data_IF_729031801897
#
_entry.id   IF_729031801897
#
_cell.length_a   1.000
_cell.length_b   1.000
_cell.length_c   1.000
_cell.angle_alpha   90.00
_cell.angle_beta   90.00
_cell.angle_gamma   90.00
#
_symmetry.space_group_name_H-M   'P 1'
#
loop_
_entity.id
_entity.type
_entity.pdbx_description
1 polymer ?
#
# COMPACT_ATOMS: atom_id res chain seq x y z
N UNK A 1 25.94 -11.96 31.14
CA UNK A 1 27.14 -11.86 29.74
C UNK A 1 26.25 -13.01 29.03
N UNK A 2 25.17 -12.47 28.42
CA UNK A 2 23.81 -13.84 27.07
C UNK A 2 25.09 -13.14 26.36
N UNK A 3 25.38 -14.86 25.20
CA UNK A 3 26.43 -14.78 24.36
C UNK A 3 25.33 -14.10 23.05
N UNK A 4 25.51 -13.52 21.83
CA UNK A 4 25.21 -13.57 20.61
C UNK A 4 25.08 -14.76 19.90
N UNK A 5 23.23 -14.83 19.94
CA UNK A 5 23.03 -15.91 19.00
C UNK A 5 22.89 -15.67 17.61
N UNK A 6 23.32 -16.69 17.25
CA UNK A 6 23.38 -16.73 15.62
C UNK A 6 22.46 -16.39 14.64
N UNK A 7 22.30 -15.63 13.62
CA UNK A 7 20.72 -15.49 13.10
C UNK A 7 20.51 -16.50 12.45
N UNK A 8 19.01 -16.79 13.04
CA UNK A 8 18.39 -17.81 12.48
C UNK A 8 18.48 -18.28 11.07
N UNK A 9 18.83 -19.66 10.33
CA UNK A 9 18.73 -20.32 9.24
C UNK A 9 17.99 -18.87 8.17
N UNK A 10 16.66 -18.78 7.89
CA UNK A 10 16.18 -18.42 7.54
C UNK A 10 16.55 -16.24 7.46
N UNK A 11 18.10 -16.30 7.70
CA UNK A 11 18.07 -14.61 7.40
C UNK A 11 17.31 -13.53 7.90
N UNK A 12 16.35 -14.00 8.95
CA UNK A 12 15.14 -13.19 9.95
C UNK A 12 14.13 -13.12 9.05
N UNK A 13 13.63 -14.01 7.80
CA UNK A 13 12.57 -13.92 7.33
C UNK A 13 11.39 -14.72 8.13
N UNK A 14 10.47 -13.88 8.70
CA UNK A 14 9.59 -14.72 9.74
C UNK A 14 8.79 -15.68 9.42
N UNK A 15 8.45 -15.81 7.39
CA UNK A 15 7.31 -16.47 7.00
C UNK A 15 7.51 -17.69 6.30
N UNK A 16 8.80 -18.27 6.98
CA UNK A 16 9.38 -19.89 6.45
C UNK A 16 9.66 -20.51 7.87
N UNK A 17 9.09 -21.47 7.85
CA UNK A 17 9.41 -22.54 8.76
C UNK A 17 11.24 -22.94 8.91
N UNK A 18 11.42 -23.40 9.46
CA UNK A 18 13.05 -24.24 9.56
C UNK A 18 13.35 -25.15 8.66
N UNK A 19 12.34 -25.58 7.62
CA UNK A 19 12.26 -26.26 6.66
C UNK A 19 12.62 -25.92 5.41
N UNK A 20 12.25 -24.50 5.12
CA UNK A 20 11.95 -23.43 4.34
C UNK A 20 11.15 -23.66 3.72
N UNK A 21 9.94 -23.84 4.23
CA UNK A 21 8.44 -24.09 3.71
C UNK A 21 7.26 -22.58 4.27
N UNK A 22 6.96 -21.86 3.29
CA UNK A 22 6.31 -21.19 3.55
C UNK A 22 4.77 -21.39 4.87
N UNK A 23 4.90 -20.33 5.63
CA UNK A 23 4.03 -20.55 6.57
C UNK A 23 3.28 -18.79 7.10
N UNK A 24 2.09 -18.77 7.38
CA UNK A 24 1.45 -17.44 8.30
C UNK A 24 2.13 -17.63 9.46
N UNK A 25 2.95 -16.79 9.85
CA UNK A 25 2.92 -16.41 11.30
C UNK A 25 1.98 -16.45 12.42
N UNK A 26 2.23 -17.71 13.31
CA UNK A 26 1.32 -17.36 14.29
C UNK A 26 1.78 -16.12 15.00
N UNK A 27 0.49 -15.04 15.05
CA UNK A 27 0.08 -13.55 16.14
C UNK A 27 -0.56 -13.97 17.08
N UNK A 28 -1.04 -15.19 17.99
CA UNK A 28 -2.10 -15.32 18.87
C UNK A 28 -2.01 -15.14 20.20
N UNK A 29 -0.85 -15.14 20.76
CA UNK A 29 0.38 -14.93 21.51
C UNK A 29 0.90 -13.14 21.66
N UNK A 30 0.06 -12.45 20.61
CA UNK A 30 0.78 -10.96 20.54
C UNK A 30 -0.55 -10.23 21.19
N UNK A 31 -0.08 -8.95 21.80
CA UNK A 31 -1.08 -8.07 21.90
C UNK A 31 -1.61 -7.59 21.14
N UNK A 32 -3.37 -7.13 21.39
CA UNK A 32 -3.58 -6.28 20.52
C UNK A 32 -3.13 -4.31 21.04
N UNK A 33 -2.88 -3.65 19.18
CA UNK A 33 -2.81 -2.67 19.74
C UNK A 33 -3.21 -2.07 18.35
N UNK A 34 -3.38 -0.64 18.76
CA UNK A 34 -3.67 0.08 17.43
C UNK A 34 -2.13 0.50 16.43
N UNK A 35 -2.65 0.04 15.36
CA UNK A 35 -1.86 -0.14 14.36
C UNK A 35 -2.27 0.86 13.15
N UNK A 36 -1.02 1.35 12.67
CA UNK A 36 -1.08 2.32 11.67
C UNK A 36 -0.17 1.94 10.18
N UNK A 37 -0.59 2.19 8.89
CA UNK A 37 0.65 2.28 8.10
C UNK A 37 0.60 3.14 6.82
N UNK A 38 0.99 4.07 6.56
CA UNK A 38 0.95 5.15 5.59
C UNK A 38 1.92 4.53 4.44
N UNK A 39 1.59 4.70 3.10
CA UNK A 39 1.57 3.95 2.29
C UNK A 39 1.64 5.47 0.93
N UNK A 40 2.82 5.62 -0.16
CA UNK A 40 2.73 6.43 -1.12
C UNK A 40 3.09 5.52 -2.50
N UNK A 41 2.87 6.21 -3.74
CA UNK A 41 3.81 5.46 -4.87
C UNK A 41 2.74 7.29 -5.85
N UNK A 42 3.27 6.43 -7.28
CA UNK A 42 2.95 7.86 -8.15
C UNK A 42 2.81 6.78 -9.74
N UNK A 43 2.10 7.19 -10.27
CA UNK A 43 1.63 6.50 -11.62
C UNK A 43 2.34 8.28 -12.58
N UNK A 44 3.22 8.35 -13.48
CA UNK A 44 3.37 9.03 -14.51
C UNK A 44 2.86 8.91 -15.81
N UNK A 45 2.62 9.96 -16.68
CA UNK A 45 1.68 9.55 -17.75
C UNK A 45 2.85 11.26 -18.64
N UNK A 46 1.87 11.24 -19.96
CA UNK A 46 2.14 12.46 -20.83
C UNK A 46 1.60 13.57 -20.14
N UNK A 47 1.85 14.53 -19.94
CA UNK A 47 1.27 15.79 -19.89
C UNK A 47 -0.51 16.09 -20.27
N UNK A 48 -0.95 15.50 -21.78
CA UNK A 48 -1.99 15.51 -22.25
C UNK A 48 -2.89 14.42 -21.56
N UNK A 49 -2.55 13.15 -21.10
CA UNK A 49 -3.23 12.63 -20.11
C UNK A 49 -3.41 12.95 -18.88
N UNK A 50 -2.61 13.87 -18.36
CA UNK A 50 -3.00 14.46 -17.00
C UNK A 50 -3.83 15.25 -17.12
N UNK A 51 -3.62 16.25 -18.09
CA UNK A 51 -5.14 17.16 -18.57
C UNK A 51 -6.35 16.87 -18.33
N UNK A 52 -6.28 15.39 -19.37
CA UNK A 52 -7.83 15.22 -19.94
C UNK A 52 -8.13 14.32 -18.43
N UNK A 53 -6.99 14.09 -16.99
CA UNK A 53 -7.72 13.56 -15.94
C UNK A 53 -8.05 14.84 -15.05
N UNK A 54 -6.50 15.35 -15.11
CA UNK A 54 -7.67 16.78 -14.35
C UNK A 54 -9.03 17.78 -15.00
N UNK A 55 -9.12 17.40 -16.28
CA UNK A 55 -10.58 17.83 -16.58
C UNK A 55 -12.13 17.33 -16.61
N UNK A 56 -11.37 16.01 -16.58
CA UNK A 56 -12.63 14.72 -16.45
C UNK A 56 -12.75 15.10 -15.18
N UNK A 57 -12.45 15.27 -13.77
CA UNK A 57 -12.80 15.95 -12.44
C UNK A 57 -14.52 16.94 -12.80
N UNK A 58 -14.73 17.74 -13.61
CA UNK A 58 -15.79 18.66 -13.64
C UNK A 58 -16.69 18.24 -15.13
N UNK A 59 -16.63 16.97 -15.61
CA UNK A 59 -18.18 17.56 -16.52
C UNK A 59 -17.90 15.76 -17.38
N UNK A 60 -16.93 14.50 -17.00
CA UNK A 60 -16.61 13.71 -17.32
C UNK A 60 -15.95 12.54 -17.34
N UNK A 61 -16.48 11.87 -16.00
CA UNK A 61 -15.77 10.28 -15.35
C UNK A 61 -15.07 10.88 -14.23
N UNK A 62 -15.49 10.79 -13.18
CA UNK A 62 -13.91 10.83 -12.03
C UNK A 62 -12.84 9.94 -12.03
N UNK A 63 -12.04 9.95 -12.75
CA UNK A 63 -10.76 8.77 -12.28
C UNK A 63 -10.26 8.62 -11.17
N UNK A 64 -9.77 10.06 -10.51
CA UNK A 64 -9.61 9.72 -9.51
C UNK A 64 -10.67 9.00 -8.03
N UNK A 65 -11.58 9.93 -8.11
CA UNK A 65 -12.77 9.21 -7.43
C UNK A 65 -13.20 7.54 -7.63
N UNK A 66 -13.22 7.06 -9.15
CA UNK A 66 -12.72 5.99 -9.14
C UNK A 66 -11.59 4.82 -8.52
N UNK A 67 -10.84 5.42 -8.27
CA UNK A 67 -9.50 4.57 -7.99
C UNK A 67 -9.24 4.65 -6.45
N UNK A 68 -9.77 5.75 -6.00
CA UNK A 68 -10.18 5.95 -4.73
C UNK A 68 -11.45 4.51 -4.00
N UNK A 69 -12.43 4.47 -4.27
CA UNK A 69 -13.10 3.47 -4.27
C UNK A 69 -12.32 1.78 -4.54
N UNK A 70 -11.38 2.50 -5.67
CA UNK A 70 -11.19 0.81 -6.06
C UNK A 70 -9.80 0.75 -5.04
N UNK A 71 -8.77 1.69 -4.40
CA UNK A 71 -8.22 1.37 -3.53
C UNK A 71 -8.71 1.51 -1.97
N UNK A 72 -9.85 1.74 -1.36
CA UNK A 72 -10.23 1.55 -0.27
C UNK A 72 -10.66 -0.21 -0.23
N UNK A 73 -11.43 -0.70 -1.49
CA UNK A 73 -11.79 -2.02 -1.95
C UNK A 73 -10.61 -2.79 -2.09
N UNK A 74 -9.64 -2.42 -2.04
CA UNK A 74 -8.41 -3.00 -2.03
C UNK A 74 -7.56 -3.56 -1.25
N UNK A 75 -7.78 -2.41 -0.12
CA UNK A 75 -7.27 -2.45 1.48
C UNK A 75 -7.52 -3.28 2.04
N UNK A 76 -9.48 -3.85 2.11
CA UNK A 76 -10.42 -4.70 2.80
C UNK A 76 -9.69 -6.01 2.51
N UNK A 77 -9.40 -6.38 1.12
CA UNK A 77 -9.30 -7.81 0.46
C UNK A 77 -8.01 -8.15 0.25
N UNK A 78 -7.04 -7.53 1.22
CA UNK A 78 -4.98 -7.74 1.00
C UNK A 78 -5.38 -9.19 1.71
N UNK A 79 -6.03 -9.75 2.86
CA UNK A 79 -5.75 -10.52 2.61
C UNK A 79 -6.20 -12.23 1.89
N UNK A 80 -7.10 -11.46 0.55
CA UNK A 80 -7.25 -12.86 -0.35
C UNK A 80 -5.94 -12.68 -1.38
N UNK A 81 -5.29 -11.41 -1.11
CA UNK A 81 -4.54 -11.32 -2.40
C UNK A 81 -2.76 -11.77 -2.29
N UNK A 82 -2.49 -11.53 -0.63
CA UNK A 82 -1.66 -11.70 -0.33
C UNK A 82 -1.31 -13.20 0.40
N UNK A 83 -0.40 -13.92 0.07
CA UNK A 83 -0.75 -15.35 0.40
C UNK A 83 -0.85 -15.77 2.42
N UNK A 84 -0.25 -15.03 2.58
CA UNK A 84 0.19 -15.13 3.91
C UNK A 84 0.19 -13.86 4.97
N UNK A 85 -0.47 -12.77 4.33
CA UNK A 85 -1.04 -11.93 5.52
C UNK A 85 -2.49 -12.34 5.99
N UNK A 86 -2.38 -12.28 7.58
CA UNK A 86 -3.84 -12.73 8.20
C UNK A 86 -4.72 -11.94 7.79
N UNK A 87 -5.90 -12.25 7.90
CA UNK A 87 -7.38 -11.51 7.82
C UNK A 87 -7.22 -10.05 8.75
N UNK A 88 -7.69 -8.71 8.41
CA UNK A 88 -7.68 -8.11 9.59
C UNK A 88 -9.16 -7.20 9.06
N UNK A 89 -9.33 -7.11 10.84
CA UNK A 89 -10.69 -6.12 10.49
C UNK A 89 -9.95 -4.51 10.68
N UNK A 90 -9.93 -4.25 9.45
CA UNK A 90 -9.72 -2.57 9.23
C UNK A 90 -11.09 -1.49 9.93
N UNK A 91 -10.26 -0.94 10.70
CA UNK A 91 -11.31 0.42 11.22
C UNK A 91 -11.04 1.65 11.01
N UNK A 92 -10.08 2.17 9.97
CA UNK A 92 -9.92 3.13 8.94
C UNK A 92 -8.93 2.74 7.62
N UNK A 93 -9.59 3.58 6.53
CA UNK A 93 -8.83 3.56 4.85
C UNK A 93 -9.25 4.73 4.91
N UNK A 94 -8.14 5.65 4.30
CA UNK A 94 -8.26 7.35 3.78
C UNK A 94 -7.05 6.85 2.54
N UNK A 95 -7.47 7.44 1.24
CA UNK A 95 -6.44 7.35 0.61
C UNK A 95 -6.66 8.60 0.01
N UNK A 96 -5.74 9.38 -0.62
CA UNK A 96 -5.48 10.54 -1.31
C UNK A 96 -4.81 10.53 -2.40
N UNK A 97 -5.45 11.45 -3.74
CA UNK A 97 -4.71 11.76 -5.03
C UNK A 97 -3.93 12.96 -5.08
N UNK A 98 -2.80 13.27 -5.75
CA UNK A 98 -2.65 14.84 -5.66
C UNK A 98 -2.18 14.50 -6.90
N UNK A 99 -2.44 15.43 -8.02
CA UNK A 99 -1.19 15.97 -9.21
C UNK A 99 -0.02 16.69 -9.31
N UNK A 100 0.39 16.64 -9.99
CA UNK A 100 1.46 17.25 -10.25
C UNK A 100 2.07 17.69 -11.81
N UNK A 101 1.30 18.57 -12.24
CA UNK A 101 1.45 19.30 -13.40
C UNK A 101 3.02 19.50 -13.74
N UNK A 102 3.88 19.77 -13.31
CA UNK A 102 5.00 19.87 -13.49
C UNK A 102 6.02 18.08 -13.96
N UNK A 103 6.24 17.60 -12.78
CA UNK A 103 6.29 15.93 -13.49
C UNK A 103 4.98 15.27 -14.34
N UNK A 104 4.00 15.42 -14.56
CA UNK A 104 3.21 15.29 -15.65
C UNK A 104 2.86 13.79 -14.83
N UNK A 105 2.01 14.03 -13.34
CA UNK A 105 2.24 12.26 -12.66
C UNK A 105 0.59 12.64 -11.30
N UNK A 106 0.22 11.52 -11.23
CA UNK A 106 -0.28 11.60 -9.34
C UNK A 106 0.33 11.21 -8.69
N UNK A 107 0.07 10.99 -7.80
CA UNK A 107 0.90 10.61 -6.45
C UNK A 107 -0.83 10.06 -5.63
N UNK A 108 -0.75 8.92 -5.33
CA UNK A 108 -1.59 7.91 -4.30
C UNK A 108 -0.69 7.87 -3.11
N UNK A 109 -1.12 8.12 -2.13
CA UNK A 109 -1.16 7.68 -0.42
C UNK A 109 -2.21 7.53 0.55
N UNK A 110 -2.01 6.10 0.88
CA UNK A 110 -3.14 5.26 1.50
C UNK A 110 -2.93 5.84 2.95
N UNK A 111 -3.52 5.61 3.67
CA UNK A 111 -3.24 5.49 5.22
C UNK A 111 -4.71 4.30 5.20
N UNK A 112 -3.72 3.52 6.24
CA UNK A 112 -4.70 2.11 6.76
C UNK A 112 -4.34 2.10 8.15
N UNK A 113 -5.29 1.49 9.17
CA UNK A 113 -5.65 1.50 10.58
C UNK A 113 -6.67 0.26 10.70
N UNK A 114 -6.06 -0.36 12.03
CA UNK A 114 -6.69 -1.44 12.84
C UNK A 114 -6.78 -1.29 14.31
N UNK A 115 -6.96 -1.93 15.10
CA UNK A 115 -6.52 -2.39 16.34
C UNK A 115 -6.13 -4.02 15.97
N UNK A 116 -5.39 -4.30 16.32
CA UNK A 116 -4.62 -6.17 16.24
C UNK A 116 -3.35 -6.46 16.54
N UNK A 117 -3.45 -7.61 16.02
CA UNK A 117 -1.81 -8.45 16.36
C UNK A 117 -0.53 -8.27 15.57
N UNK A 118 -0.75 -7.71 14.80
CA UNK A 118 -0.08 -7.61 13.20
C UNK A 118 -0.52 -6.76 12.68
N UNK A 119 0.64 -5.77 12.05
CA UNK A 119 0.57 -4.45 11.26
C UNK A 119 -0.26 -4.40 9.79
N UNK A 120 -0.33 -3.37 9.25
CA UNK A 120 -1.29 -3.18 8.50
C UNK A 120 -0.10 -2.46 6.97
N UNK A 121 0.91 -2.47 6.84
CA UNK A 121 2.01 -2.19 5.95
C UNK A 121 1.29 -2.28 4.43
N UNK A 122 0.61 -3.85 4.49
CA UNK A 122 0.48 -4.62 3.09
C UNK A 122 -1.29 -4.12 2.48
N UNK A 123 -1.64 -3.53 3.73
CA UNK A 123 -3.05 -3.01 2.93
C UNK A 123 -3.05 -1.80 2.51
N UNK A 124 -2.01 -1.08 3.08
CA UNK A 124 -1.71 0.43 2.62
C UNK A 124 -1.08 0.28 1.34
N UNK A 125 0.09 -0.77 1.31
CA UNK A 125 0.24 -1.10 -0.11
C UNK A 125 -0.47 -1.35 -1.42
N UNK A 126 -1.31 -2.17 -0.43
CA UNK A 126 -2.31 -2.76 -1.89
C UNK A 126 -3.04 -1.59 -2.42
N UNK A 127 -3.21 -0.46 -1.12
CA UNK A 127 -4.38 0.27 -1.67
C UNK A 127 -3.55 0.86 -2.80
N UNK A 128 -2.58 1.27 -2.52
CA UNK A 128 -1.51 2.40 -3.41
C UNK A 128 -1.89 1.93 -4.71
N UNK A 129 -1.60 0.36 -5.25
CA UNK A 129 -1.04 -0.77 -5.84
C UNK A 129 -2.46 -0.36 -7.05
N UNK A 130 -3.51 -0.96 -6.49
CA UNK A 130 -4.39 -0.82 -6.90
C UNK A 130 -5.15 0.56 -7.45
N UNK A 131 -5.28 1.47 -6.42
CA UNK A 131 -5.86 2.73 -6.75
C UNK A 131 -5.17 3.32 -8.23
N UNK A 132 -3.28 2.95 -7.80
CA UNK A 132 -2.68 3.44 -9.75
C UNK A 132 -3.12 2.45 -10.39
N UNK A 133 -3.21 1.22 -10.42
CA UNK A 133 -3.53 0.52 -11.45
C UNK A 133 -5.22 0.88 -11.76
N UNK A 134 -5.57 1.36 -10.84
CA UNK A 134 -6.88 1.97 -11.73
C UNK A 134 -6.77 3.14 -12.21
N UNK A 135 -6.00 4.36 -12.09
CA UNK A 135 -5.87 5.59 -12.80
C UNK A 135 -5.05 4.88 -14.19
N UNK A 136 -3.96 3.91 -14.49
CA UNK A 136 -3.70 3.44 -15.38
C UNK A 136 -5.18 2.59 -15.86
N UNK A 137 -5.66 2.11 -15.75
CA UNK A 137 -7.00 1.34 -16.88
C UNK A 137 -8.07 2.12 -17.24
N UNK A 138 -8.55 3.42 -16.14
CA UNK A 138 -8.65 4.33 -16.80
C UNK A 138 -8.38 5.34 -17.76
N UNK A 139 -7.21 5.09 -18.29
CA UNK A 139 -6.60 6.62 -18.98
C UNK A 139 -5.44 6.09 -20.20
N UNK A 140 -5.75 4.29 -20.17
CA UNK A 140 -4.79 2.93 -21.09
C UNK A 140 -4.91 3.46 -22.41
N UNK A 141 -6.29 4.16 -22.73
CA UNK A 141 -7.21 4.22 -24.36
C UNK A 141 -6.14 5.07 -24.79
N UNK A 142 -5.85 6.65 -23.75
CA UNK A 142 -5.38 7.81 -24.08
C UNK A 142 -3.30 7.19 -24.37
N UNK A 143 -3.09 6.85 -23.17
CA UNK A 143 -1.81 6.88 -23.10
C UNK A 143 -1.61 5.45 -22.37
N UNK A 144 -0.44 4.43 -23.10
CA UNK A 144 -0.66 3.57 -22.83
C UNK A 144 1.66 3.11 -22.17
N UNK A 145 1.64 3.88 -22.14
CA UNK A 145 3.17 4.28 -21.69
C UNK A 145 3.00 4.72 -20.13
N UNK A 146 2.05 5.17 -19.45
CA UNK A 146 2.46 5.45 -17.95
C UNK A 146 2.96 4.37 -17.09
N UNK A 147 3.80 4.94 -15.95
CA UNK A 147 4.24 3.75 -15.35
C UNK A 147 4.42 4.30 -13.91
N UNK A 148 3.86 3.40 -13.29
CA UNK A 148 4.02 3.01 -11.60
C UNK A 148 5.28 2.94 -11.07
N UNK A 149 5.86 4.51 -9.84
CA UNK A 149 6.98 4.37 -9.28
C UNK A 149 6.91 4.32 -8.07
N UNK A 150 7.85 4.49 -7.13
CA UNK A 150 8.14 4.96 -5.96
C UNK A 150 7.10 4.57 -4.77
N UNK A 151 6.87 3.21 -4.77
CA UNK A 151 5.61 2.47 -4.52
C UNK A 151 6.64 2.02 -3.00
N UNK A 152 6.00 2.59 -2.07
CA UNK A 152 6.80 2.35 0.02
C UNK A 152 5.86 2.28 0.75
N UNK A 153 6.43 2.16 1.92
CA UNK A 153 5.70 2.62 3.05
C UNK A 153 6.33 3.61 3.44
N UNK A 154 5.30 4.58 3.97
CA UNK A 154 6.18 5.76 4.49
C UNK A 154 6.52 5.75 5.80
N UNK A 155 5.13 5.11 7.03
CA UNK A 155 4.95 5.61 7.77
C UNK A 155 4.46 4.00 8.32
N UNK A 156 4.79 3.21 9.49
CA UNK A 156 3.65 2.21 10.57
C UNK A 156 4.40 2.98 11.46
N UNK A 157 3.39 2.55 12.04
CA UNK A 157 3.09 2.54 13.97
C UNK A 157 2.45 1.60 14.68
N UNK A 158 2.64 1.02 15.93
CA UNK A 158 2.35 -0.04 16.86
C UNK A 158 2.69 -1.66 16.09
N UNK A 159 2.92 -1.94 17.22
CA UNK A 159 3.46 -3.08 17.66
C UNK A 159 5.23 -3.19 18.40
N UNK A 160 5.80 -4.37 17.49
CA UNK A 160 7.46 -4.33 17.86
C UNK A 160 8.11 -2.93 17.07
N UNK A 161 8.08 -2.70 16.23
CA UNK A 161 8.91 -1.79 15.50
C UNK A 161 7.90 -0.20 15.08
N UNK A 162 8.27 0.72 14.87
CA UNK A 162 8.09 1.96 14.05
C UNK A 162 8.45 2.27 13.16
N UNK A 163 8.41 2.68 11.61
CA UNK A 163 9.21 2.78 10.69
C UNK A 163 8.53 4.36 10.92
N UNK A 164 9.76 5.56 10.04
CA UNK A 164 9.35 6.78 9.49
C UNK A 164 10.13 6.61 8.52
N UNK A 165 10.14 7.20 7.68
CA UNK A 165 10.75 7.34 6.25
C UNK A 165 10.43 8.63 5.80
N UNK A 166 11.58 9.78 6.48
CA UNK A 166 11.32 10.31 5.06
C UNK A 166 11.91 10.22 4.28
N UNK A 167 11.05 10.48 2.77
CA UNK A 167 11.77 9.64 1.60
C UNK A 167 10.92 11.10 0.40
N UNK A 168 11.78 11.70 -0.18
CA UNK A 168 11.64 12.62 -0.97
C UNK A 168 9.85 12.36 -2.11
#
# INVERSE_FOLDING_TARGET
>A
MSTSGEPAPNGGLTHFDQGGQAHMVDVGGKNETHRVALATGVIRMQPATLAIIEAGTAKKGDVLGIARIAAIMAAKRTGELIPLCHPLALTHVSVEFETDAASSSVRCTARVETFGKTGVEMEALTAVQVGLLTVYDMSKAVDKSMVMTDICVTEKRGGKSDINMARP
#
